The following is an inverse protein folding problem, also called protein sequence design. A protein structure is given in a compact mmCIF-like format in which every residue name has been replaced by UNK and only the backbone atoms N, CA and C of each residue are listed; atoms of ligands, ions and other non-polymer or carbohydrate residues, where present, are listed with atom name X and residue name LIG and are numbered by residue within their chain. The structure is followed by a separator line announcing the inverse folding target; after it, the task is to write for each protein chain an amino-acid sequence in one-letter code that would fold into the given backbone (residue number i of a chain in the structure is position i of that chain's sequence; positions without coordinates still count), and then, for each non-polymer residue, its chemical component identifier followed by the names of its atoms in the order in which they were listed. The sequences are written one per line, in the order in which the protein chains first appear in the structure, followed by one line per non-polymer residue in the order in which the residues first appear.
data_IF_659179237128
#
_entry.id   IF_659179237128
#
_cell.length_a   1.000
_cell.length_b   1.000
_cell.length_c   1.000
_cell.angle_alpha   90.00
_cell.angle_beta   90.00
_cell.angle_gamma   90.00
#
_symmetry.space_group_name_H-M   'P 1'
#
loop_
_entity.id
_entity.type
_entity.pdbx_description
1 polymer ?
#
# COMPACT_ATOMS: atom_id res chain seq x y z
N UNK A 1 -1.08 19.97 -17.11
CA UNK A 1 -2.19 19.19 -16.63
C UNK A 1 -2.09 17.99 -16.42
N UNK A 2 -1.15 17.28 -17.13
CA UNK A 2 -0.98 16.13 -17.23
C UNK A 2 -0.40 15.87 -15.56
N UNK A 3 0.81 16.22 -15.25
CA UNK A 3 1.34 16.23 -14.09
C UNK A 3 0.50 16.63 -12.93
N UNK A 4 -0.53 17.18 -12.79
CA UNK A 4 -1.70 17.34 -11.68
C UNK A 4 -2.66 15.64 -11.82
N UNK A 5 -2.75 15.48 -12.99
CA UNK A 5 -3.38 14.27 -12.64
C UNK A 5 -2.97 12.67 -12.25
N UNK A 6 -1.40 12.67 -12.75
CA UNK A 6 -0.06 11.80 -12.29
C UNK A 6 -0.19 11.69 -10.38
N UNK A 7 0.05 13.31 -10.13
CA UNK A 7 0.16 13.57 -8.63
C UNK A 7 -1.40 13.17 -7.88
N UNK A 8 -2.18 13.44 -8.78
CA UNK A 8 -3.43 12.88 -7.68
C UNK A 8 -3.85 11.38 -7.93
N UNK A 9 -3.40 10.72 -8.94
CA UNK A 9 -3.32 8.79 -8.70
C UNK A 9 -2.04 8.48 -7.96
N UNK A 10 -1.18 9.14 -7.62
CA UNK A 10 0.10 8.58 -6.91
C UNK A 10 -0.65 9.13 -5.66
N UNK A 11 -0.83 10.06 -4.88
CA UNK A 11 -1.76 10.42 -4.35
C UNK A 11 -2.31 9.00 -3.51
N UNK A 12 -3.47 8.95 -4.61
CA UNK A 12 -4.76 8.00 -4.37
C UNK A 12 -3.69 6.53 -4.12
N UNK A 13 -2.89 6.02 -4.58
CA UNK A 13 -2.17 4.93 -4.48
C UNK A 13 -1.41 4.37 -3.04
N UNK A 14 -0.66 5.79 -2.97
CA UNK A 14 -0.58 5.76 -1.34
C UNK A 14 -1.18 5.48 -0.41
N UNK A 15 -2.72 6.75 -0.62
CA UNK A 15 -3.58 6.54 0.44
C UNK A 15 -3.94 4.75 0.79
N UNK A 16 -3.92 3.74 -0.57
CA UNK A 16 -4.70 2.71 -0.32
C UNK A 16 -3.57 1.99 0.08
N UNK A 17 -2.56 1.88 -0.22
CA UNK A 17 -1.17 1.75 0.38
C UNK A 17 -0.86 1.54 2.07
N UNK A 18 -1.26 2.99 2.14
CA UNK A 18 -1.16 3.38 4.04
C UNK A 18 -2.16 2.43 4.29
N UNK A 19 -4.00 2.39 3.95
CA UNK A 19 -4.90 1.97 4.48
C UNK A 19 -4.79 0.52 4.66
N UNK A 20 -4.18 -0.17 3.50
CA UNK A 20 -3.14 -1.83 3.90
C UNK A 20 -2.06 -1.72 5.24
N UNK A 21 -1.26 -1.46 5.44
CA UNK A 21 -0.71 -1.16 6.25
C UNK A 21 -1.18 -0.45 7.66
N UNK A 22 -2.03 0.01 7.67
CA UNK A 22 -2.64 -0.02 8.70
C UNK A 22 -4.25 -1.06 9.58
N UNK A 23 -4.53 -1.58 8.30
CA UNK A 23 -5.35 -2.50 8.76
C UNK A 23 -4.85 -3.99 9.14
N UNK A 24 -3.87 -3.93 8.33
CA UNK A 24 -2.99 -5.47 8.47
C UNK A 24 -2.34 -6.06 10.04
N UNK A 25 -1.81 -4.74 10.82
CA UNK A 25 -1.63 -5.06 12.22
C UNK A 25 -2.82 -5.49 13.31
N UNK A 26 -3.77 -4.90 12.84
CA UNK A 26 -5.45 -5.24 13.71
C UNK A 26 -5.55 -6.49 12.98
N UNK A 27 -5.58 -7.23 11.58
CA UNK A 27 -5.72 -8.21 11.05
C UNK A 27 -5.12 -9.45 12.39
N UNK A 28 -3.90 -8.97 12.61
CA UNK A 28 -3.03 -9.78 13.32
C UNK A 28 -2.50 -9.99 14.77
N UNK A 29 -3.01 -8.71 15.48
CA UNK A 29 -3.91 -9.22 16.71
C UNK A 29 -4.95 -9.97 17.21
N UNK A 30 -5.99 -10.16 15.67
CA UNK A 30 -6.99 -11.18 16.23
C UNK A 30 -7.29 -12.29 15.56
N UNK A 31 -5.64 -12.53 14.23
CA UNK A 31 -5.30 -14.17 14.20
C UNK A 31 -4.54 -14.16 15.71
N UNK A 32 -3.69 -13.75 16.59
CA UNK A 32 -3.01 -13.86 17.90
C UNK A 32 -4.07 -14.30 18.72
N UNK A 33 -5.25 -14.12 18.87
CA UNK A 33 -6.13 -14.36 19.53
C UNK A 33 -7.06 -15.87 19.56
N UNK A 34 -6.98 -16.65 18.24
CA UNK A 34 -7.25 -17.72 17.85
C UNK A 34 -6.70 -18.91 17.94
N UNK A 35 -7.12 -20.00 18.31
CA UNK A 35 -6.47 -21.26 18.34
C UNK A 35 -5.92 -21.52 17.03
N UNK A 36 -4.56 -21.79 17.13
CA UNK A 36 -3.93 -22.65 15.82
C UNK A 36 -4.03 -23.71 15.22
N UNK A 37 -4.71 -23.67 14.15
CA UNK A 37 -5.19 -24.53 13.26
C UNK A 37 -6.86 -24.93 12.78
N UNK A 38 -7.41 -23.74 13.70
CA UNK A 38 -8.92 -23.45 14.23
C UNK A 38 -9.26 -22.86 12.28
N UNK A 39 -10.15 -23.59 12.20
CA UNK A 39 -11.19 -22.66 10.57
C UNK A 39 -10.69 -21.11 10.87
N UNK A 40 -10.94 -20.55 11.97
CA UNK A 40 -11.18 -19.14 12.15
C UNK A 40 -9.85 -18.59 11.58
N UNK A 41 -8.73 -19.29 11.64
CA UNK A 41 -6.56 -19.09 12.19
C UNK A 41 -6.87 -18.98 10.40
N UNK A 42 -7.09 -20.49 9.40
CA UNK A 42 -7.63 -20.44 7.85
C UNK A 42 -8.00 -19.13 7.73
N UNK A 43 -9.56 -18.98 8.15
CA UNK A 43 -9.12 -17.24 7.41
C UNK A 43 -8.82 -16.24 7.76
N UNK A 44 -8.31 -16.52 8.44
CA UNK A 44 -7.42 -14.77 9.17
C UNK A 44 -5.95 -15.35 8.14
N UNK A 45 -5.87 -15.91 8.10
CA UNK A 45 -4.41 -16.44 6.68
C UNK A 45 -4.89 -15.71 5.44
N UNK A 46 -5.98 -16.64 5.20
CA UNK A 46 -6.59 -15.93 3.57
C UNK A 46 -6.79 -14.17 3.67
N UNK A 47 -7.05 -13.45 4.89
CA UNK A 47 -7.66 -12.19 4.72
C UNK A 47 -6.85 -11.84 4.61
N UNK A 48 -5.02 -12.05 5.38
CA UNK A 48 -3.96 -11.58 5.51
C UNK A 48 -3.39 -11.66 4.33
N UNK A 49 -3.09 -12.59 3.49
CA UNK A 49 -2.59 -13.03 2.11
C UNK A 49 -3.32 -12.20 0.90
N UNK A 50 -4.26 -12.26 1.49
CA UNK A 50 -5.36 -11.44 -0.07
C UNK A 50 -5.01 -9.73 0.83
N UNK A 51 -5.10 -9.63 1.77
CA UNK A 51 -4.70 -8.03 2.19
C UNK A 51 -3.46 -7.40 1.33
N UNK A 52 -2.44 -8.44 1.83
CA UNK A 52 -0.86 -7.99 1.29
C UNK A 52 -0.92 -8.30 0.12
N UNK A 53 -1.16 -9.37 -0.63
CA UNK A 53 -0.77 -9.28 -2.15
C UNK A 53 -1.29 -8.74 -2.86
N UNK A 54 -2.65 -8.30 -3.40
CA UNK A 54 -3.89 -8.35 -4.17
C UNK A 54 -4.14 -6.91 -3.63
N UNK A 55 -4.08 -6.41 -2.64
CA UNK A 55 -4.14 -4.81 -2.29
C UNK A 55 -2.63 -4.18 -2.02
N UNK A 56 -2.08 -4.55 -0.91
CA UNK A 56 -0.96 -3.93 -0.61
C UNK A 56 0.12 -3.56 -1.53
N UNK A 57 0.51 -4.79 -1.90
CA UNK A 57 1.92 -4.90 -2.89
C UNK A 57 1.82 -4.16 -4.38
N UNK A 58 0.47 -4.48 -5.08
CA UNK A 58 0.25 -3.64 -6.32
C UNK A 58 -0.07 -2.13 -5.92
N UNK A 59 -0.80 -1.61 -4.66
CA UNK A 59 -0.70 -0.33 -4.32
C UNK A 59 0.69 0.08 -3.90
N UNK A 60 1.65 -0.56 -3.32
CA UNK A 60 3.04 -0.41 -3.67
C UNK A 60 3.75 0.48 -4.36
N UNK A 61 3.37 -0.89 -5.93
CA UNK A 61 4.23 -0.63 -6.75
C UNK A 61 3.93 0.44 -7.38
N UNK A 62 2.85 0.35 -7.53
CA UNK A 62 2.53 1.78 -8.26
C UNK A 62 2.55 2.85 -7.66
N UNK A 63 2.69 3.45 -6.40
CA UNK A 63 3.21 4.06 -5.71
C UNK A 63 4.27 4.94 -6.14
N UNK A 64 5.10 3.90 -5.97
CA UNK A 64 6.92 3.82 -6.08
C UNK A 64 6.77 4.58 -7.75
N UNK A 65 5.97 3.73 -8.52
CA UNK A 65 5.96 3.74 -10.06
C UNK A 65 5.60 5.21 -10.62
N UNK A 66 4.83 6.11 -9.60
CA UNK A 66 4.39 7.06 -10.28
C UNK A 66 5.15 8.29 -9.54
N UNK A 67 5.85 7.97 -8.41
CA UNK A 67 6.64 8.62 -7.35
C UNK A 67 7.78 8.95 -8.22
N UNK A 68 8.64 8.02 -8.83
CA UNK A 68 9.42 8.10 -9.48
C UNK A 68 9.34 8.32 -11.23
N UNK A 69 8.30 8.85 -11.28
CA UNK A 69 7.65 9.01 -12.54
C UNK A 69 7.51 10.87 -12.51
N UNK A 70 7.11 11.38 -11.51
CA UNK A 70 6.85 12.50 -10.99
C UNK A 70 8.32 13.20 -11.35
N UNK A 71 9.13 12.71 -10.59
CA UNK A 71 10.91 13.19 -10.18
C UNK A 71 10.81 13.31 -11.40
N UNK A 72 10.79 12.23 -12.59
CA UNK A 72 11.22 12.47 -14.01
C UNK A 72 11.36 13.92 -14.63
N UNK A 73 9.50 13.38 -14.37
CA UNK A 73 9.15 14.57 -15.30
C UNK A 73 9.24 16.32 -14.78
N UNK A 74 10.02 16.54 -13.42
CA UNK A 74 9.82 17.44 -12.81
C UNK A 74 11.83 17.17 -11.97
N UNK A 75 12.24 17.45 -12.52
CA UNK A 75 13.81 17.06 -11.40
C UNK A 75 14.46 18.03 -10.51
N UNK A 76 13.73 19.80 -10.80
CA UNK A 76 13.95 20.62 -10.02
C UNK A 76 13.43 20.29 -8.74
N UNK A 77 12.60 19.45 -8.20
CA UNK A 77 11.85 18.84 -7.12
C UNK A 77 13.33 18.16 -6.39
N UNK A 78 14.25 17.60 -6.73
CA UNK A 78 15.54 17.10 -6.35
C UNK A 78 16.29 18.03 -5.86
N UNK A 79 16.74 19.52 -6.64
CA UNK A 79 17.36 20.61 -6.63
C UNK A 79 16.72 21.61 -5.30
N UNK A 80 15.26 21.52 -5.08
CA UNK A 80 14.86 21.83 -3.94
C UNK A 80 15.47 21.41 -2.57
N UNK A 81 15.65 20.23 -2.41
CA UNK A 81 16.04 19.26 -1.33
C UNK A 81 17.28 19.69 -0.69
N UNK A 82 18.09 19.76 -2.17
CA UNK A 82 19.86 20.38 -1.25
C UNK A 82 19.83 21.36 -1.09
#
# INVERSE_FOLDING_TARGET
MEYQIIKSFHIIAIIAWMAGLLYLPRLYVYHSLVEIGSVRSQTFKLMERRLLKIIMNPAMIISWLLGLYLIFLNPSLLEKIG
#
